data_IF_943948022444
#
_entry.id   IF_943948022444
#
_cell.length_a   1.000
_cell.length_b   1.000
_cell.length_c   1.000
_cell.angle_alpha   90.00
_cell.angle_beta   90.00
_cell.angle_gamma   90.00
#
_symmetry.space_group_name_H-M   'P 1'
#
loop_
_entity.id
_entity.type
_entity.pdbx_description
1 polymer ?
#
# COMPACT_ATOMS: atom_id res chain seq x y z
N UNK A 1 -4.16 -0.77 -4.51
CA UNK A 1 -3.37 -0.01 -4.10
C UNK A 1 -4.49 0.96 -4.01
N UNK A 2 -5.07 1.24 -5.39
CA UNK A 2 -6.16 2.49 -5.59
C UNK A 2 -7.18 2.83 -4.77
N UNK A 3 -8.04 1.67 -4.12
CA UNK A 3 -9.22 1.90 -3.33
C UNK A 3 -8.51 1.99 -2.08
N UNK A 4 -7.10 1.78 -1.62
CA UNK A 4 -6.72 2.29 -0.30
C UNK A 4 -5.59 3.18 -0.32
N UNK A 5 -5.24 4.20 -1.12
CA UNK A 5 -5.04 5.44 -1.70
C UNK A 5 -5.40 6.22 -0.23
N UNK A 6 -4.25 7.35 0.27
CA UNK A 6 -4.52 8.23 1.25
C UNK A 6 -4.93 7.44 2.88
N UNK A 7 -6.01 6.34 2.83
CA UNK A 7 -6.69 5.75 3.81
C UNK A 7 -5.32 5.22 4.95
N UNK A 8 -4.42 4.54 4.35
CA UNK A 8 -2.77 4.52 5.82
C UNK A 8 -2.61 5.69 6.42
N UNK A 9 -2.76 7.35 5.30
CA UNK A 9 -2.36 7.99 5.94
C UNK A 9 -3.02 8.64 7.50
N UNK A 10 -4.85 8.57 6.87
CA UNK A 10 -5.89 8.49 7.67
C UNK A 10 -5.98 7.45 9.14
N UNK A 11 -5.45 6.41 8.84
CA UNK A 11 -5.21 5.15 9.66
C UNK A 11 -4.37 5.31 10.93
N UNK A 12 -3.01 5.91 10.04
CA UNK A 12 -1.96 6.48 11.25
C UNK A 12 -2.51 7.39 12.19
N UNK A 13 -2.84 8.33 11.21
CA UNK A 13 -3.62 9.32 12.10
C UNK A 13 -4.27 9.60 13.67
N UNK A 14 -5.74 8.09 13.11
CA UNK A 14 -6.24 7.83 13.95
C UNK A 14 -5.05 7.09 15.47
N UNK A 15 -4.49 6.19 14.85
CA UNK A 15 -3.53 4.93 15.81
C UNK A 15 -2.83 6.26 17.23
N UNK A 16 -2.45 7.49 15.94
CA UNK A 16 -1.23 8.21 16.54
C UNK A 16 -2.17 9.12 17.48
N UNK A 17 -3.23 9.65 17.18
CA UNK A 17 -4.14 10.45 18.23
C UNK A 17 -4.85 9.58 19.07
N UNK A 18 -5.08 8.74 19.34
CA UNK A 18 -5.47 7.29 20.26
C UNK A 18 -4.14 7.14 21.14
N UNK A 19 -3.23 7.26 20.70
CA UNK A 19 -1.72 6.90 21.80
C UNK A 19 -1.51 7.57 22.17
N UNK A 20 -1.52 9.10 22.06
CA UNK A 20 -1.15 10.18 23.04
C UNK A 20 -1.94 10.31 24.04
N UNK A 21 -3.85 9.65 23.66
CA UNK A 21 -4.31 10.16 24.79
C UNK A 21 -4.40 8.92 25.86
N UNK A 22 -3.86 8.03 25.27
CA UNK A 22 -3.43 6.71 26.15
C UNK A 22 -2.49 7.22 27.08
N UNK A 23 -1.27 7.34 26.63
CA UNK A 23 -0.61 7.85 27.25
C UNK A 23 -0.56 8.76 28.71
N UNK A 24 -1.64 9.73 28.48
CA UNK A 24 -2.43 10.88 29.08
C UNK A 24 -3.01 9.93 30.58
N UNK A 25 -3.72 8.40 29.77
CA UNK A 25 -4.79 8.05 30.55
C UNK A 25 -3.95 6.84 31.90
N UNK A 26 -2.36 6.46 30.82
CA UNK A 26 -2.02 5.47 31.85
C UNK A 26 -1.14 6.21 32.98
N UNK A 27 -1.32 7.51 33.37
CA UNK A 27 -0.70 8.54 34.37
C UNK A 27 -1.82 8.09 35.43
N UNK A 28 -3.38 7.82 35.06
CA UNK A 28 -4.21 8.15 35.96
C UNK A 28 -4.55 6.96 37.00
N UNK A 29 -5.25 7.34 38.48
CA UNK A 29 -4.83 6.56 39.30
C UNK A 29 -6.24 5.15 39.18
N UNK A 30 -7.10 5.44 38.25
CA UNK A 30 -8.65 4.87 38.00
C UNK A 30 -8.09 4.04 36.27
N UNK A 31 -7.47 3.67 35.64
CA UNK A 31 -7.08 3.20 34.75
C UNK A 31 -7.56 1.93 33.85
N UNK A 32 -7.84 0.92 34.19
CA UNK A 32 -7.29 0.11 33.68
C UNK A 32 -9.08 -0.35 33.06
N UNK A 33 -10.06 -0.22 33.30
CA UNK A 33 -11.21 0.18 32.56
C UNK A 33 -11.59 1.02 31.75
N UNK A 34 -10.74 2.15 31.67
CA UNK A 34 -11.10 3.14 30.39
C UNK A 34 -10.06 2.83 29.70
N UNK A 35 -8.93 2.18 29.63
CA UNK A 35 -7.80 1.74 28.99
C UNK A 35 -8.34 1.21 27.73
N UNK A 36 -8.65 -0.03 27.99
CA UNK A 36 -9.49 -1.04 27.71
C UNK A 36 -10.37 -0.55 26.74
N UNK A 37 -11.20 0.28 26.91
CA UNK A 37 -12.32 0.81 25.98
C UNK A 37 -11.83 1.92 24.87
N UNK A 38 -10.65 2.67 25.22
CA UNK A 38 -10.32 3.49 24.89
C UNK A 38 -9.17 2.61 23.14
N UNK A 39 -8.88 1.41 23.71
CA UNK A 39 -8.04 0.59 22.72
C UNK A 39 -9.75 -0.29 21.60
N UNK A 40 -10.51 -0.17 22.24
CA UNK A 40 -11.91 -0.81 21.24
C UNK A 40 -12.46 0.76 20.49
N UNK A 41 -12.37 1.50 21.34
CA UNK A 41 -13.01 2.88 20.61
C UNK A 41 -11.81 3.23 19.76
N UNK A 42 -10.72 3.13 19.50
CA UNK A 42 -9.68 3.08 18.79
C UNK A 42 -9.85 2.46 17.27
N UNK A 43 -9.89 0.79 17.52
CA UNK A 43 -10.43 -0.26 17.01
C UNK A 43 -11.58 0.17 16.18
N UNK A 44 -12.90 0.83 16.70
CA UNK A 44 -14.40 1.54 16.30
C UNK A 44 -13.92 2.31 15.21
N UNK A 45 -12.97 3.64 15.62
CA UNK A 45 -12.92 3.85 14.10
C UNK A 45 -12.18 3.61 13.33
N UNK A 46 -11.40 2.90 13.23
CA UNK A 46 -10.34 2.41 12.24
C UNK A 46 -11.62 1.06 11.05
N UNK A 47 -12.48 0.64 12.03
CA UNK A 47 -13.44 0.15 11.54
C UNK A 47 -14.87 0.68 10.51
N UNK A 48 -14.45 2.14 10.92
CA UNK A 48 -16.12 2.27 10.37
C UNK A 48 -15.61 2.78 8.21
N UNK A 49 -14.36 2.58 8.37
CA UNK A 49 -13.75 2.08 6.73
C UNK A 49 -13.32 0.81 6.61
N UNK A 50 -13.82 0.27 6.07
CA UNK A 50 -13.26 -1.37 5.67
C UNK A 50 -11.96 -0.86 5.06
N UNK A 51 -11.93 -0.13 3.94
CA UNK A 51 -10.49 0.53 3.27
C UNK A 51 -9.22 0.58 4.42
N UNK A 52 -9.82 1.40 5.52
CA UNK A 52 -8.65 2.19 6.27
C UNK A 52 -7.86 0.62 6.67
N UNK A 53 -8.71 -0.40 7.66
CA UNK A 53 -7.66 -1.78 8.07
C UNK A 53 -6.86 -2.63 6.52
N UNK A 54 -7.65 -2.35 5.62
CA UNK A 54 -7.39 -3.17 4.39
C UNK A 54 -5.71 -2.14 4.01
N UNK A 55 -5.92 -0.88 4.42
CA UNK A 55 -4.66 -0.17 3.93
C UNK A 55 -3.31 -0.84 5.51
N UNK A 56 -3.59 -0.82 6.03
CA UNK A 56 -3.16 -0.96 7.71
C UNK A 56 -2.19 -2.39 6.89
N UNK A 57 -3.43 -3.28 6.71
CA UNK A 57 -2.91 -5.17 6.71
C UNK A 57 -2.07 -5.21 5.76
N UNK A 58 -2.55 -4.37 4.61
CA UNK A 58 -1.84 -4.63 3.43
C UNK A 58 -0.63 -4.09 3.53
N UNK A 59 -0.05 -2.58 3.78
CA UNK A 59 1.19 -2.03 4.13
C UNK A 59 1.68 -2.59 5.39
N UNK A 60 1.00 -3.32 6.32
CA UNK A 60 2.40 -4.33 6.91
C UNK A 60 2.46 -6.01 6.43
N UNK A 61 1.72 -6.29 5.98
CA UNK A 61 2.31 -7.74 5.51
C UNK A 61 2.92 -7.80 3.97
N UNK A 62 3.03 -6.27 3.56
CA UNK A 62 3.97 -6.49 1.91
C UNK A 62 5.43 -5.91 2.24
N UNK A 63 5.25 -5.15 3.50
CA UNK A 63 6.42 -4.06 4.19
C UNK A 63 7.54 -5.35 5.22
N UNK A 64 6.77 -6.19 5.53
CA UNK A 64 7.26 -6.97 6.13
C UNK A 64 7.93 -8.43 5.59
N UNK A 65 7.10 -8.58 4.75
CA UNK A 65 7.22 -9.85 3.61
C UNK A 65 8.80 -9.44 3.05
N UNK A 66 8.95 -8.63 2.67
CA UNK A 66 9.94 -7.95 1.79
C UNK A 66 11.27 -7.60 2.77
N UNK A 67 10.67 -7.34 3.96
CA UNK A 67 12.29 -7.28 4.99
C UNK A 67 12.46 -8.97 5.04
N UNK A 68 11.41 -9.58 5.18
CA UNK A 68 12.08 -11.38 6.14
C UNK A 68 12.58 -11.64 4.63
N UNK A 69 12.06 -11.60 2.99
CA UNK A 69 12.98 -12.04 2.32
C UNK A 69 14.47 -11.38 2.35
N UNK A 70 14.43 -10.23 2.00
CA UNK A 70 15.92 -9.11 2.09
C UNK A 70 16.90 -9.99 2.78
N UNK A 71 16.53 -10.19 4.20
CA UNK A 71 17.24 -10.56 5.11
C UNK A 71 17.63 -12.06 5.02
N UNK A 72 16.86 -12.56 4.69
CA UNK A 72 16.62 -14.01 4.67
C UNK A 72 17.21 -14.80 6.13
N UNK A 73 17.45 -16.04 5.63
CA UNK A 73 17.70 -17.20 7.23
C UNK A 73 19.06 -16.29 7.96
N UNK A 74 19.72 -15.65 7.76
CA UNK A 74 21.31 -15.70 8.59
C UNK A 74 20.24 -14.41 9.83
N UNK A 75 19.41 -13.32 9.32
CA UNK A 75 18.59 -12.91 10.45
C UNK A 75 16.81 -13.14 11.07
N UNK A 76 17.19 -14.76 10.90
CA UNK A 76 15.22 -15.16 10.89
C UNK A 76 14.83 -14.30 12.32
N UNK A 77 15.99 -14.45 13.04
CA UNK A 77 15.51 -13.90 14.57
C UNK A 77 14.67 -12.33 14.49
N UNK A 78 14.41 -12.09 13.61
CA UNK A 78 14.31 -10.47 13.07
C UNK A 78 12.71 -11.02 13.01
N UNK A 79 11.66 -12.00 12.69
CA UNK A 79 10.78 -12.44 12.43
C UNK A 79 9.85 -12.95 14.03
N UNK A 80 11.01 -12.82 14.61
CA UNK A 80 10.26 -12.66 16.77
C UNK A 80 9.21 -10.91 16.13
N UNK A 81 10.00 -10.28 16.10
CA UNK A 81 9.41 -8.68 16.22
C UNK A 81 8.33 -8.59 15.63
N UNK A 82 8.06 -9.40 14.03
CA UNK A 82 6.96 -9.01 13.11
C UNK A 82 5.57 -10.28 14.32
N UNK A 83 5.84 -11.53 14.72
CA UNK A 83 4.99 -12.36 15.63
C UNK A 83 4.91 -11.16 16.57
N UNK A 84 5.33 -10.87 17.37
CA UNK A 84 5.08 -10.19 18.73
C UNK A 84 4.07 -9.36 18.26
N UNK A 85 4.18 -8.01 16.87
CA UNK A 85 3.39 -7.44 16.50
C UNK A 85 1.69 -7.95 16.39
N UNK A 86 2.22 -9.03 15.64
CA UNK A 86 0.90 -9.68 15.09
C UNK A 86 0.08 -10.26 16.71
N UNK A 87 1.00 -11.01 17.76
CA UNK A 87 0.32 -11.12 18.78
C UNK A 87 -0.44 -10.09 19.70
N UNK A 88 0.37 -9.22 19.73
CA UNK A 88 0.03 -8.04 20.15
C UNK A 88 -1.68 -7.12 19.69
N UNK A 89 -1.74 -7.21 18.06
CA UNK A 89 -2.76 -7.09 17.23
C UNK A 89 -3.68 -8.06 17.90
N UNK A 90 -3.35 -9.34 17.61
CA UNK A 90 -4.39 -10.29 17.88
C UNK A 90 -5.06 -10.48 19.20
N UNK A 91 -4.34 -9.56 20.33
CA UNK A 91 -4.60 -9.76 21.83
C UNK A 91 -5.55 -8.54 21.97
N UNK A 92 -5.15 -6.76 21.01
CA UNK A 92 -5.92 -5.85 21.45
C UNK A 92 -5.25 -5.10 22.08
N UNK A 93 -3.93 -5.31 22.29
CA UNK A 93 -3.07 -4.80 23.36
C UNK A 93 -1.99 -3.86 22.80
N UNK A 94 -2.38 -3.18 21.52
CA UNK A 94 -1.26 -2.35 20.66
C UNK A 94 -0.41 -0.81 21.33
N UNK A 95 -1.59 0.10 22.09
CA UNK A 95 -1.04 0.43 22.84
C UNK A 95 -0.11 0.51 23.89
N UNK A 96 -0.35 -0.95 24.74
CA UNK A 96 0.09 -0.95 25.06
C UNK A 96 1.46 -1.56 25.32
N UNK A 97 1.16 -3.08 24.06
CA UNK A 97 2.71 -3.17 23.88
C UNK A 97 3.61 -2.56 23.01
N UNK A 98 3.44 -1.53 22.26
CA UNK A 98 3.88 -0.60 21.53
C UNK A 98 4.10 0.40 21.60
N UNK A 99 5.02 1.22 21.21
CA UNK A 99 5.44 2.81 20.84
C UNK A 99 4.66 3.28 19.86
N UNK A 100 3.68 3.82 19.16
CA UNK A 100 3.42 4.68 18.61
C UNK A 100 3.68 6.26 17.99
N UNK A 101 4.28 6.75 18.72
CA UNK A 101 5.10 8.16 18.36
C UNK A 101 5.60 7.79 16.95
N UNK A 102 6.40 7.04 17.20
CA UNK A 102 7.36 6.63 15.81
C UNK A 102 6.74 6.01 14.19
N UNK A 103 5.59 6.09 14.53
CA UNK A 103 4.87 5.15 13.49
C UNK A 103 4.86 5.70 11.71
N UNK A 104 4.56 6.99 11.77
CA UNK A 104 4.94 8.08 10.89
C UNK A 104 6.43 7.76 9.99
N UNK A 105 7.10 7.74 10.95
CA UNK A 105 9.07 7.72 10.76
C UNK A 105 9.01 6.01 10.09
N UNK A 106 8.42 5.23 10.69
CA UNK A 106 8.31 3.83 10.51
C UNK A 106 7.70 3.37 8.80
N UNK A 107 6.74 4.17 8.73
CA UNK A 107 6.75 4.00 7.21
C UNK A 107 7.33 4.78 6.55
N UNK A 108 7.84 6.06 7.06
CA UNK A 108 8.86 6.73 6.09
C UNK A 108 10.21 5.57 5.39
N UNK A 109 10.64 5.48 6.42
CA UNK A 109 11.79 4.64 6.47
C UNK A 109 11.59 3.49 5.54
N UNK A 110 10.72 2.57 5.70
CA UNK A 110 10.18 1.33 5.11
C UNK A 110 9.68 1.75 3.61
N UNK A 111 9.31 3.12 3.11
CA UNK A 111 8.77 3.78 1.98
C UNK A 111 10.32 3.61 1.01
N UNK A 112 11.47 4.66 1.99
CA UNK A 112 12.61 4.71 1.38
C UNK A 112 13.67 3.48 1.23
N UNK A 113 13.80 2.68 2.14
CA UNK A 113 13.79 1.24 1.63
C UNK A 113 13.77 0.34 0.51
N UNK A 114 12.56 0.68 0.39
CA UNK A 114 11.41 -0.24 -0.62
C UNK A 114 11.95 0.55 -1.97
N UNK A 115 12.13 2.10 -2.20
CA UNK A 115 12.35 2.59 -3.29
C UNK A 115 13.56 2.57 -3.63
N UNK A 116 14.97 2.34 -2.21
CA UNK A 116 16.09 1.86 -2.81
C UNK A 116 16.43 0.76 -3.37
N UNK A 117 15.53 -0.53 -2.71
CA UNK A 117 15.46 -2.00 -3.80
C UNK A 117 14.83 -1.80 -5.26
N UNK A 118 14.05 -0.96 -5.44
CA UNK A 118 13.75 -0.76 -6.94
C UNK A 118 14.38 0.13 -7.91
N UNK A 119 15.05 1.24 -6.94
CA UNK A 119 16.35 1.74 -7.87
C UNK A 119 17.22 0.67 -8.62
N UNK A 120 17.32 -0.59 -7.62
CA UNK A 120 18.15 -1.35 -8.41
C UNK A 120 18.28 -1.60 -9.42
N UNK A 121 19.53 -1.33 -10.90
CA UNK A 121 19.50 -1.72 -11.45
C UNK A 121 19.54 -3.38 -12.28
N UNK A 122 18.08 -3.47 -13.16
CA UNK A 122 17.68 -5.06 -13.35
C UNK A 122 19.22 -5.48 -13.94
N UNK A 123 19.75 -6.88 -13.96
CA UNK A 123 20.75 -7.32 -14.68
C UNK A 123 22.42 -6.98 -14.74
N UNK A 124 22.12 -6.42 -13.03
CA UNK A 124 23.64 -5.61 -12.94
C UNK A 124 24.22 -7.06 -12.12
N UNK A 125 25.62 -7.19 -12.65
CA UNK A 125 26.61 -8.08 -11.85
C UNK A 125 27.24 -7.33 -10.88
N UNK A 126 27.85 -7.99 -9.92
CA UNK A 126 28.86 -7.32 -8.62
C UNK A 126 29.50 -6.73 -8.80
N UNK A 127 30.13 -6.41 -9.82
CA UNK A 127 31.31 -5.62 -10.74
C UNK A 127 31.08 -4.66 -10.80
N UNK A 128 29.36 -4.11 -11.01
CA UNK A 128 29.09 -2.56 -11.46
C UNK A 128 28.96 -1.83 -10.62
N UNK A 129 29.47 -0.92 -10.33
CA UNK A 129 29.85 0.45 -9.70
C UNK A 129 28.18 0.64 -9.27
N UNK A 130 27.16 1.06 -10.09
CA UNK A 130 26.26 1.17 -9.70
C UNK A 130 25.16 0.15 -8.84
N UNK A 131 25.95 -0.95 -9.11
CA UNK A 131 24.77 -2.09 -8.24
C UNK A 131 25.81 -2.03 -6.79
N UNK A 132 26.85 -1.70 -6.47
CA UNK A 132 27.51 -1.45 -5.91
C UNK A 132 27.32 -0.42 -4.83
N UNK A 133 27.02 0.76 -4.93
CA UNK A 133 26.18 2.10 -4.49
C UNK A 133 24.48 1.83 -4.13
N UNK A 134 23.94 0.65 -5.27
CA UNK A 134 22.48 0.50 -4.70
C UNK A 134 22.52 -0.08 -3.18
N UNK A 135 23.57 -1.03 -3.24
CA UNK A 135 23.51 -2.00 -2.33
C UNK A 135 24.19 -1.36 -1.24
N UNK A 136 25.21 -0.31 -1.26
CA UNK A 136 25.57 0.61 0.57
C UNK A 136 23.96 1.15 0.79
N UNK A 137 23.33 1.66 0.11
CA UNK A 137 22.07 2.32 -0.13
C UNK A 137 21.03 1.81 0.35
N UNK A 138 20.74 0.39 0.12
CA UNK A 138 19.79 -1.13 0.82
C UNK A 138 20.14 -1.15 1.77
N UNK A 139 21.35 -1.20 2.42
CA UNK A 139 22.26 -1.68 3.99
C UNK A 139 21.64 -0.43 4.50
N UNK A 140 22.36 0.46 3.94
CA UNK A 140 21.74 1.83 5.11
C UNK A 140 20.38 2.10 5.63
N UNK A 141 19.70 1.49 4.73
CA UNK A 141 18.21 1.92 4.97
C UNK A 141 17.37 0.82 5.90
N UNK A 142 18.23 -0.77 5.64
CA UNK A 142 17.72 -1.62 6.40
C UNK A 142 18.16 -1.42 7.63
N UNK A 143 19.28 -0.44 7.80
CA UNK A 143 19.89 -0.01 9.13
C UNK A 143 18.99 0.78 9.72
N UNK A 144 18.76 1.44 9.18
CA UNK A 144 17.67 2.59 9.45
C UNK A 144 16.24 1.96 9.88
N UNK A 145 15.69 0.99 9.16
CA UNK A 145 14.65 0.52 9.65
C UNK A 145 14.73 -0.49 10.73
N UNK A 146 15.85 -1.29 11.37
CA UNK A 146 15.81 -2.11 12.28
C UNK A 146 15.96 -1.03 13.29
N UNK A 147 16.71 0.35 13.37
CA UNK A 147 16.67 1.22 13.88
C UNK A 147 15.15 2.22 14.67
N UNK A 148 14.22 1.96 13.72
CA UNK A 148 13.24 1.92 13.81
C UNK A 148 12.16 1.12 14.46
N UNK A 149 12.40 0.00 13.94
CA UNK A 149 11.65 -0.99 15.11
C UNK A 149 12.21 -0.94 16.02
N UNK A 150 13.34 -0.94 16.99
CA UNK A 150 14.16 -1.20 18.06
C UNK A 150 13.01 0.25 18.64
N UNK A 151 12.32 1.64 18.38
CA UNK A 151 12.38 2.52 18.77
C UNK A 151 10.45 2.27 18.94
N UNK A 152 10.05 1.24 18.01
CA UNK A 152 8.78 1.16 18.35
C UNK A 152 8.31 -0.09 18.84
N UNK A 153 9.31 -1.07 19.00
CA UNK A 153 9.49 -2.22 20.45
C UNK A 153 10.15 -1.63 21.40
N UNK A 154 10.38 -0.39 21.99
CA UNK A 154 11.01 -0.16 22.98
C UNK A 154 10.27 -0.48 23.99
N UNK A 155 9.39 -0.26 24.38
CA UNK A 155 8.56 -1.54 25.64
C UNK A 155 9.12 -3.04 25.68
N UNK A 156 9.66 -3.51 24.74
CA UNK A 156 10.31 -4.93 24.78
C UNK A 156 11.43 -4.83 24.81
N UNK A 157 12.26 -5.13 26.11
CA UNK A 157 13.66 -5.13 26.23
C UNK A 157 14.46 -6.40 24.99
N UNK A 158 13.72 -7.36 25.47
CA UNK A 158 14.45 -8.90 24.81
C UNK A 158 14.37 -8.60 23.69
N UNK A 159 13.65 -8.11 22.83
CA UNK A 159 13.46 -7.59 21.05
C UNK A 159 14.14 -6.23 20.68
N UNK A 160 14.36 -5.40 21.85
CA UNK A 160 15.21 -4.41 21.54
C UNK A 160 16.79 -4.93 21.39
N UNK A 161 17.17 -5.91 22.47
CA UNK A 161 18.43 -6.62 22.25
C UNK A 161 18.72 -7.42 21.52
N UNK A 162 17.53 -8.20 21.23
CA UNK A 162 17.63 -8.99 19.62
C UNK A 162 18.26 -8.10 18.43
N UNK A 163 17.62 -6.96 18.25
CA UNK A 163 17.44 -5.89 17.14
C UNK A 163 18.87 -5.26 17.29
N UNK A 164 19.83 -5.07 18.38
CA UNK A 164 20.56 -4.33 18.71
C UNK A 164 22.16 -5.50 18.25
N UNK A 165 21.69 -6.89 18.50
CA UNK A 165 22.85 -7.89 18.26
C UNK A 165 22.45 -8.58 17.02
N UNK A 166 21.75 -8.45 15.60
CA UNK A 166 20.94 -8.49 14.49
C UNK A 166 22.30 -8.00 13.38
N UNK A 167 22.55 -6.52 14.42
CA UNK A 167 23.97 -6.21 12.89
C UNK A 167 25.27 -7.23 12.75
N UNK A 168 25.52 -7.48 14.50
CA UNK A 168 26.62 -7.66 14.89
C UNK A 168 27.24 -9.20 15.04
N UNK A 169 26.20 -10.06 13.98
CA UNK A 169 26.40 -11.52 13.24
C UNK A 169 27.55 -11.54 12.73
N UNK A 170 28.20 -12.66 12.48
CA UNK A 170 29.22 -12.94 11.83
C UNK A 170 28.13 -13.81 10.49
N UNK A 171 28.78 -12.92 9.24
CA UNK A 171 27.88 -13.54 7.89
C UNK A 171 26.42 -12.33 7.82
N UNK A 172 26.73 -11.48 8.52
CA UNK A 172 25.30 -10.83 9.14
C UNK A 172 25.46 -9.37 7.29
N UNK A 173 23.79 -9.34 6.97
CA UNK A 173 23.38 -8.51 6.50
C UNK A 173 24.36 -7.02 6.14
N UNK A 174 24.52 -6.79 7.44
CA UNK A 174 25.34 -5.71 7.76
C UNK A 174 26.90 -6.03 7.80
N UNK A 175 27.07 -6.78 7.69
CA UNK A 175 28.98 -6.78 7.79
C UNK A 175 29.60 -6.78 6.63
N UNK A 176 30.53 -5.46 6.57
CA UNK A 176 31.12 -4.63 5.57
C UNK A 176 32.36 -5.87 5.40
N UNK A 177 32.83 -6.54 6.18
CA UNK A 177 33.91 -7.89 5.37
C UNK A 177 33.25 -8.64 4.87
N UNK A 178 34.42 -9.01 3.82
CA UNK A 178 34.28 -10.03 2.88
C UNK A 178 33.08 -9.50 1.46
N UNK A 179 33.30 -8.19 1.56
CA UNK A 179 32.82 -7.58 0.59
C UNK A 179 31.41 -7.45 0.86
N UNK A 180 30.93 -7.49 1.37
CA UNK A 180 29.43 -7.77 1.95
C UNK A 180 28.52 -8.88 0.98
N UNK A 181 29.06 -9.79 0.46
CA UNK A 181 28.77 -10.99 0.11
C UNK A 181 27.48 -11.32 0.02
N UNK A 182 27.21 -12.07 1.41
CA UNK A 182 25.73 -12.35 1.86
C UNK A 182 25.12 -10.97 1.51
N UNK A 183 24.76 -9.79 1.58
CA UNK A 183 24.22 -8.66 1.33
C UNK A 183 24.06 -8.70 0.15
N UNK A 184 24.91 -8.54 -1.06
CA UNK A 184 24.95 -8.49 -2.22
C UNK A 184 24.10 -9.93 -3.19
N UNK A 185 24.42 -10.87 -2.22
CA UNK A 185 23.78 -12.16 -2.67
C UNK A 185 22.31 -12.52 -2.81
N UNK A 186 21.66 -11.47 -1.34
CA UNK A 186 20.15 -11.28 -1.09
C UNK A 186 19.77 -10.14 -1.90
N UNK A 187 19.93 -9.28 -1.85
CA UNK A 187 19.60 -8.15 -3.17
C UNK A 187 19.67 -8.43 -4.58
N UNK A 188 20.65 -9.59 -5.00
CA UNK A 188 20.50 -10.08 -6.47
C UNK A 188 19.19 -10.94 -6.40
N UNK A 189 19.39 -11.96 -5.53
CA UNK A 189 18.52 -12.88 -5.85
C UNK A 189 17.09 -11.88 -5.84
N UNK A 190 16.78 -11.29 -4.76
CA UNK A 190 15.70 -10.37 -4.38
C UNK A 190 15.35 -9.55 -6.21
N UNK A 191 16.37 -9.11 -6.81
CA UNK A 191 15.63 -8.14 -7.99
C UNK A 191 15.67 -8.85 -8.72
N UNK A 192 16.32 -10.08 -9.27
CA UNK A 192 16.23 -10.80 -10.39
C UNK A 192 14.69 -11.65 -10.45
N UNK A 193 13.92 -11.84 -8.76
CA UNK A 193 12.63 -12.30 -8.46
C UNK A 193 11.56 -11.73 -9.25
N UNK A 194 10.95 -11.68 -10.52
CA UNK A 194 10.18 -11.03 -11.06
C UNK A 194 8.69 -10.88 -9.77
N UNK A 195 8.80 -12.20 -9.15
CA UNK A 195 7.23 -12.06 -8.38
C UNK A 195 7.57 -11.52 -7.05
N UNK A 196 8.83 -11.80 -6.32
CA UNK A 196 9.34 -10.54 -5.29
C UNK A 196 9.38 -9.15 -5.70
N UNK A 197 9.75 -8.89 -6.82
CA UNK A 197 9.89 -7.35 -7.15
C UNK A 197 8.43 -6.91 -7.38
N UNK A 198 7.68 -7.69 -7.49
CA UNK A 198 6.01 -7.21 -7.96
C UNK A 198 5.51 -7.07 -6.48
N UNK A 199 5.73 -7.88 -5.42
CA UNK A 199 5.92 -7.42 -4.02
C UNK A 199 6.39 -5.59 -3.57
N UNK A 200 7.64 -6.20 -4.14
CA UNK A 200 8.54 -4.46 -3.38
C UNK A 200 7.70 -3.34 -4.12
N UNK A 201 6.86 -3.60 -5.20
CA UNK A 201 6.55 -2.72 -5.89
C UNK A 201 5.59 -2.29 -5.33
N UNK A 202 4.73 -2.80 -5.07
CA UNK A 202 3.18 -2.85 -4.25
C UNK A 202 3.04 -2.55 -2.84
N UNK A 203 4.28 -2.86 -2.19
CA UNK A 203 4.91 -2.40 -0.67
C UNK A 203 4.74 -0.89 -0.93
N UNK A 204 5.69 -0.54 -1.65
CA UNK A 204 6.29 0.56 -1.89
C UNK A 204 5.30 1.32 -2.11
N UNK A 205 4.58 1.31 -3.09
CA UNK A 205 2.87 1.75 -3.78
C UNK A 205 1.92 1.83 -2.33
N UNK A 206 1.97 0.70 -1.79
CA UNK A 206 0.92 0.99 -0.28
C UNK A 206 1.41 2.09 0.73
N UNK A 207 2.03 1.97 0.76
CA UNK A 207 3.00 3.32 1.56
C UNK A 207 2.98 4.30 1.12
N UNK A 208 2.97 4.79 -0.24
CA UNK A 208 3.41 6.23 -0.51
C UNK A 208 2.84 6.91 -1.49
N UNK A 209 1.45 5.71 -2.13
CA UNK A 209 0.68 6.34 -2.83
C UNK A 209 -1.01 7.07 -2.19
N UNK A 210 -0.89 8.60 -2.43
CA UNK A 210 -1.56 9.30 -2.14
C UNK A 210 -2.92 9.30 -2.57
N UNK A 211 -4.48 9.92 -2.50
CA UNK A 211 -5.30 9.59 -2.57
C UNK A 211 -5.51 10.59 -4.59
N UNK A 212 -5.03 11.41 -4.19
CA UNK A 212 -4.88 12.46 -5.81
C UNK A 212 -4.27 11.57 -6.82
N UNK A 213 -3.34 10.51 -6.67
CA UNK A 213 -2.36 9.76 -7.28
C UNK A 213 -3.24 8.98 -8.04
N UNK A 214 -3.78 8.48 -6.74
CA UNK A 214 -4.68 6.97 -7.40
C UNK A 214 -6.42 7.17 -8.43
N UNK A 215 -6.78 8.78 -8.27
CA UNK A 215 -8.06 8.68 -9.30
C UNK A 215 -7.26 8.91 -10.59
N UNK A 216 -8.22 8.70 -11.57
CA UNK A 216 -7.82 9.03 -13.07
C UNK A 216 -7.94 10.78 -13.23
N UNK A 217 -6.99 11.36 -14.06
CA UNK A 217 -7.10 12.58 -14.28
C UNK A 217 -8.26 13.21 -14.93
N UNK A 218 -9.01 11.87 -16.02
CA UNK A 218 -9.92 12.39 -17.03
C UNK A 218 -11.24 12.38 -16.24
N UNK A 219 -12.35 13.33 -16.15
CA UNK A 219 -13.42 13.47 -15.60
C UNK A 219 -14.49 12.34 -16.15
N UNK A 220 -14.31 11.80 -17.63
CA UNK A 220 -15.03 10.88 -17.92
C UNK A 220 -14.44 9.37 -17.82
N UNK A 221 -12.97 9.08 -17.41
CA UNK A 221 -12.40 8.09 -16.82
C UNK A 221 -13.18 7.80 -15.62
N UNK A 222 -13.16 8.79 -14.53
CA UNK A 222 -13.70 8.68 -13.11
C UNK A 222 -15.27 8.31 -13.17
N UNK A 223 -15.97 9.00 -14.18
CA UNK A 223 -16.96 8.94 -13.89
C UNK A 223 -17.59 7.06 -14.39
N UNK A 224 -16.96 6.69 -15.22
CA UNK A 224 -16.74 5.53 -15.75
C UNK A 224 -16.35 3.79 -14.49
N UNK A 225 -15.34 4.50 -13.89
CA UNK A 225 -14.83 3.70 -13.02
C UNK A 225 -15.89 3.59 -11.88
N UNK A 226 -16.32 4.88 -11.67
CA UNK A 226 -17.35 5.24 -10.49
C UNK A 226 -18.61 4.20 -11.12
N UNK A 227 -18.91 4.27 -12.30
CA UNK A 227 -20.61 3.45 -12.15
C UNK A 227 -20.08 2.07 -12.71
N UNK A 228 -18.73 1.23 -13.23
CA UNK A 228 -18.67 0.11 -12.85
C UNK A 228 -18.44 0.04 -11.16
N UNK A 229 -18.08 0.74 -10.04
CA UNK A 229 -17.31 0.11 -9.18
C UNK A 229 -18.86 0.22 -8.77
N UNK A 230 -19.76 1.10 -8.71
CA UNK A 230 -20.80 0.97 -8.35
C UNK A 230 -21.99 -0.38 -8.93
N UNK A 231 -21.83 -0.53 -10.01
CA UNK A 231 -22.68 -1.74 -10.47
C UNK A 231 -22.07 -3.12 -10.20
N UNK A 232 -21.00 -3.05 -8.98
CA UNK A 232 -20.58 -4.20 -8.40
C UNK A 232 -21.39 -4.87 -7.15
N UNK A 233 -21.80 -3.43 -7.01
CA UNK A 233 -22.21 -3.24 -5.26
C UNK A 233 -23.80 -3.29 -5.63
N UNK A 234 -24.63 -2.84 -6.87
CA UNK A 234 -25.91 -2.30 -7.29
C UNK A 234 -26.40 -3.88 -7.26
N UNK A 235 -27.53 -3.88 -6.64
CA UNK A 235 -28.65 -4.82 -6.66
C UNK A 235 -28.51 -4.94 -8.55
N UNK A 236 -28.76 -6.43 -9.01
CA UNK A 236 -29.25 -6.24 -10.32
C UNK A 236 -30.43 -6.64 -10.75
N UNK A 237 -31.25 -5.74 -11.40
CA UNK A 237 -32.51 -5.82 -11.23
C UNK A 237 -33.22 -7.84 -12.11
N UNK A 238 -33.73 -7.88 -11.42
CA UNK A 238 -34.59 -9.31 -12.00
C UNK A 238 -34.94 -8.84 -13.84
N UNK A 239 -34.34 -9.71 -14.52
CA UNK A 239 -34.37 -9.43 -16.39
C UNK A 239 -35.75 -9.55 -16.39
N UNK A 240 -36.54 -8.60 -17.31
CA UNK A 240 -37.74 -8.39 -17.57
C UNK A 240 -38.18 -10.08 -18.97
N UNK A 241 -39.12 -10.48 -18.70
CA UNK A 241 -39.60 -11.22 -19.82
C UNK A 241 -39.20 -10.44 -20.87
N UNK A 242 -38.98 -11.29 -22.10
CA UNK A 242 -38.47 -10.37 -23.54
C UNK A 242 -39.81 -10.16 -23.77
N UNK A 243 -41.10 -10.79 -24.28
CA UNK A 243 -42.28 -9.55 -24.14
C UNK A 243 -42.59 -8.54 -23.64
N UNK A 244 -41.75 -7.66 -22.31
CA UNK A 244 -41.77 -6.76 -21.87
C UNK A 244 -40.65 -5.67 -22.31
N UNK A 245 -39.70 -6.40 -22.91
CA UNK A 245 -38.55 -5.56 -23.34
C UNK A 245 -39.16 -4.51 -24.33
N UNK A 246 -38.78 -3.16 -24.29
CA UNK A 246 -39.17 -1.93 -25.33
C UNK A 246 -38.34 -2.45 -26.81
N UNK A 247 -39.52 -2.69 -27.69
CA UNK A 247 -38.98 -2.62 -29.24
C UNK A 247 -37.78 -1.46 -29.03
N UNK A 248 -36.17 -1.58 -29.36
CA UNK A 248 -34.91 -0.75 -29.67
C UNK A 248 -34.77 -1.29 -31.42
N UNK A 249 -34.48 -0.51 -32.10
CA UNK A 249 -34.22 -0.71 -33.50
C UNK A 249 -32.32 -0.25 -33.14
N UNK A 250 -31.37 -1.11 -33.31
CA UNK A 250 -29.98 -0.77 -33.50
C UNK A 250 -29.68 -0.72 -35.14
N UNK A 251 -29.40 0.59 -35.33
CA UNK A 251 -28.98 0.45 -36.62
C UNK A 251 -27.17 0.57 -36.76
N UNK A 252 -26.55 -0.81 -37.13
CA UNK A 252 -25.63 -0.87 -36.70
C UNK A 252 -24.64 -0.88 -38.60
N UNK A 253 -23.94 0.20 -39.01
CA UNK A 253 -23.91 0.46 -39.82
C UNK A 253 -23.17 -0.44 -40.83
N UNK A 254 -23.64 -0.48 -42.17
CA UNK A 254 -22.99 -1.79 -42.36
C UNK A 254 -21.57 -2.03 -43.55
N UNK A 255 -21.54 -0.50 -43.76
CA UNK A 255 -19.96 -0.08 -44.26
C UNK A 255 -19.36 1.02 -43.56
N UNK A 256 -18.51 1.99 -44.09
CA UNK A 256 -17.98 3.36 -44.24
C UNK A 256 -19.26 4.56 -43.76
N UNK A 257 -19.88 4.76 -43.35
CA UNK A 257 -20.96 4.89 -42.98
C UNK A 257 -20.71 5.82 -41.99
N UNK A 258 -20.58 7.66 -41.88
CA UNK A 258 -20.14 8.18 -40.85
C UNK A 258 -21.53 8.55 -39.82
N UNK A 259 -21.11 7.69 -38.73
CA UNK A 259 -22.16 7.63 -37.64
C UNK A 259 -21.89 8.65 -36.86
N UNK A 260 -20.83 9.52 -36.62
CA UNK A 260 -20.45 10.51 -35.70
C UNK A 260 -20.38 12.09 -36.44
N UNK A 261 -21.38 12.31 -36.33
CA UNK A 261 -22.02 13.93 -36.62
C UNK A 261 -21.46 14.61 -35.88
N UNK A 262 -20.22 15.91 -36.12
CA UNK A 262 -20.42 17.05 -35.20
C UNK A 262 -21.47 17.91 -35.31
N UNK A 263 -21.64 19.04 -34.62
CA UNK A 263 -23.19 19.93 -34.78
C UNK A 263 -23.16 20.78 -35.77
N UNK A 264 -21.76 20.97 -36.64
CA UNK A 264 -21.71 21.63 -37.97
C UNK A 264 -22.16 20.95 -38.99
N UNK A 265 -22.01 19.68 -38.77
CA UNK A 265 -22.73 18.66 -39.76
C UNK A 265 -23.97 18.47 -39.69
N UNK A 266 -24.68 18.39 -38.71
CA UNK A 266 -25.60 17.90 -38.48
C UNK A 266 -26.80 19.50 -39.28
N UNK A 267 -26.29 20.74 -39.03
CA UNK A 267 -26.44 21.71 -38.87
C UNK A 267 -25.87 22.73 -40.87
N UNK A 268 -25.45 22.11 -41.11
CA UNK A 268 -24.82 22.56 -42.41
C UNK A 268 -26.56 21.80 -43.51
N UNK A 269 -26.40 22.38 -44.83
CA UNK A 269 -27.70 22.78 -45.61
C UNK A 269 -27.47 21.27 -46.23
N UNK A 270 -27.07 20.27 -46.89
CA UNK A 270 -27.33 19.86 -47.94
C UNK A 270 -27.77 20.24 -49.11
N UNK A 271 -27.35 19.14 -50.27
CA UNK A 271 -27.71 19.50 -51.65
C UNK A 271 -29.33 20.30 -51.73
N UNK A 272 -30.32 19.64 -51.16
CA UNK A 272 -31.45 19.70 -51.15
C UNK A 272 -31.77 21.46 -50.27
N UNK A 273 -30.72 21.63 -49.56
CA UNK A 273 -31.08 22.78 -48.75
C UNK A 273 -31.82 22.10 -47.07
N UNK A 274 -31.37 21.08 -46.74
CA UNK A 274 -32.31 20.53 -45.44
C UNK A 274 -30.87 20.15 -44.97
N UNK A 275 -31.13 20.51 -43.34
CA UNK A 275 -30.06 20.17 -42.45
C UNK A 275 -30.61 18.88 -41.61
N UNK A 276 -29.90 17.80 -41.68
CA UNK A 276 -29.78 16.46 -41.65
C UNK A 276 -30.91 16.82 -39.37
N UNK A 277 -30.65 17.21 -39.03
CA UNK A 277 -30.62 17.25 -37.86
C UNK A 277 -32.16 17.36 -37.94
N UNK A 278 -33.46 17.63 -38.62
CA UNK A 278 -34.46 17.27 -39.08
C UNK A 278 -35.16 16.17 -39.20
N UNK A 279 -34.22 15.19 -39.85
CA UNK A 279 -34.19 13.90 -39.69
C UNK A 279 -34.64 12.88 -38.35
N UNK A 280 -33.40 13.78 -37.51
CA UNK A 280 -32.86 12.78 -36.54
C UNK A 280 -34.48 12.92 -34.80
N UNK A 281 -35.42 14.10 -35.49
CA UNK A 281 -36.28 14.22 -34.37
C UNK A 281 -37.58 13.20 -34.41
#
# INVERSE_FOLDING_TARGET
VFLTAGKLDESLEIVSDCYVVYERLVLDKKKDKALQKFEQSMTDRLLKDDLRMQAVVGSYKFASQVIKILLGEQHKEVDQCFAFIEEVVCQHQILKGLNLHCLYAVRSQCAELLKSILDVPASSTDANIKFQRSLYAVVDNVEVVINSMKKLLSKQEHLVKLLNDTPLKPNSFFFPADEQRYASRQLQTLVNDKAVMDIVSRAYQLLTVDNVDAEPRSDEGQRRLRFFANSLFMDMPDARPVRQMHSFSISTPYFSEIVLYSLKDLTTENDDAIKLVYYLQ
#
